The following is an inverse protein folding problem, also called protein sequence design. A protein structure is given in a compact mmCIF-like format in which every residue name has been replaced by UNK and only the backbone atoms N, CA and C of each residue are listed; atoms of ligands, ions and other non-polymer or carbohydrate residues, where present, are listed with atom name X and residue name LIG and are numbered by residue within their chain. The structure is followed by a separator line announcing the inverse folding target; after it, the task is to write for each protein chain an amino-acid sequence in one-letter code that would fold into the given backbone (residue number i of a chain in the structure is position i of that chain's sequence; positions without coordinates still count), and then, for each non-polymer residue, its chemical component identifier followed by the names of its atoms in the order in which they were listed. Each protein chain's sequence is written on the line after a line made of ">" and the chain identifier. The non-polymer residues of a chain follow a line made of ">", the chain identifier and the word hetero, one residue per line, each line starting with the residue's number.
data_IF_221418906327
#
_entry.id   IF_221418906327
#
_cell.length_a   1.000
_cell.length_b   1.000
_cell.length_c   1.000
_cell.angle_alpha   90.00
_cell.angle_beta   90.00
_cell.angle_gamma   90.00
#
_symmetry.space_group_name_H-M   'P 1'
#
loop_
_entity.id
_entity.type
_entity.pdbx_description
1 polymer ?
#
# COMPACT_ATOMS: atom_id res chain seq x y z
N UNK A 1 43.80 3.03 -44.90
CA UNK A 1 45.30 2.92 -44.36
C UNK A 1 46.02 2.01 -43.77
N UNK A 2 47.28 1.70 -43.58
CA UNK A 2 48.51 0.76 -42.95
C UNK A 2 48.67 1.47 -41.43
N UNK A 3 47.90 0.58 -40.53
CA UNK A 3 48.10 1.24 -39.05
C UNK A 3 49.76 0.89 -38.71
N UNK A 4 50.85 1.21 -38.31
CA UNK A 4 51.99 1.03 -37.74
C UNK A 4 52.10 0.95 -36.61
N UNK A 5 51.87 -0.34 -35.93
CA UNK A 5 51.68 -0.83 -34.81
C UNK A 5 53.16 -0.99 -33.99
N UNK A 6 53.55 -0.14 -32.81
CA UNK A 6 55.06 -0.20 -31.76
C UNK A 6 54.69 -1.84 -31.08
N UNK A 7 55.60 -2.46 -31.35
CA UNK A 7 55.53 -4.06 -30.18
C UNK A 7 55.82 -3.62 -29.05
N UNK A 8 55.84 -2.71 -28.32
CA UNK A 8 55.90 -1.99 -26.98
C UNK A 8 55.08 -1.12 -26.48
N UNK A 9 54.46 -0.78 -27.74
CA UNK A 9 52.87 -0.68 -27.08
C UNK A 9 52.32 -1.06 -26.28
N UNK A 10 51.28 -0.71 -24.76
CA UNK A 10 50.28 -1.28 -24.38
C UNK A 10 49.40 -1.89 -24.98
N UNK A 11 48.73 -2.72 -24.80
CA UNK A 11 47.16 -3.68 -25.38
C UNK A 11 46.33 -2.59 -25.75
N UNK A 12 46.27 -1.63 -24.78
CA UNK A 12 44.91 -0.38 -24.93
C UNK A 12 45.39 0.29 -26.22
N UNK A 13 46.79 0.86 -25.97
CA UNK A 13 47.02 2.13 -27.26
C UNK A 13 46.94 1.19 -28.60
N UNK A 14 47.33 -0.04 -28.51
CA UNK A 14 47.15 -0.73 -30.08
C UNK A 14 45.84 -0.54 -30.66
N UNK A 15 44.76 -1.02 -29.74
CA UNK A 15 43.86 -1.18 -29.71
C UNK A 15 42.94 0.20 -30.29
N UNK A 16 43.33 1.51 -29.73
CA UNK A 16 43.06 2.71 -29.94
C UNK A 16 43.61 2.82 -31.41
N UNK A 17 44.71 2.23 -31.56
CA UNK A 17 45.46 2.73 -33.29
C UNK A 17 44.67 1.83 -34.12
N UNK A 18 44.20 0.58 -34.17
CA UNK A 18 43.34 0.04 -34.79
C UNK A 18 42.23 0.62 -35.11
N UNK A 19 41.02 0.80 -33.44
CA UNK A 19 40.33 1.23 -33.75
C UNK A 19 40.14 2.78 -34.65
N UNK A 20 40.71 3.92 -34.63
CA UNK A 20 40.88 5.33 -35.16
C UNK A 20 40.58 5.08 -36.70
N UNK A 21 41.25 3.66 -37.10
CA UNK A 21 41.58 3.38 -38.22
C UNK A 21 40.26 2.51 -39.38
N UNK A 22 39.78 1.91 -38.46
CA UNK A 22 38.25 1.36 -38.84
C UNK A 22 37.36 2.09 -39.88
N UNK A 23 37.19 1.31 -40.94
CA UNK A 23 36.30 2.02 -42.31
C UNK A 23 35.39 0.84 -42.42
N UNK A 24 33.69 1.31 -41.78
CA UNK A 24 32.61 0.82 -41.84
C UNK A 24 32.06 0.57 -43.05
N UNK A 25 32.80 1.57 -44.23
CA UNK A 25 32.20 1.74 -45.52
C UNK A 25 32.47 0.19 -46.36
N UNK A 26 33.37 -0.21 -45.86
CA UNK A 26 34.27 -1.34 -46.58
C UNK A 26 33.61 -2.83 -46.12
N UNK A 27 33.70 -4.26 -46.37
CA UNK A 27 32.80 -5.47 -46.44
C UNK A 27 33.91 -6.11 -45.34
N UNK A 28 35.18 -5.32 -44.94
CA UNK A 28 35.86 -5.95 -44.17
C UNK A 28 36.39 -4.52 -43.39
N UNK A 29 35.80 -3.86 -41.87
CA UNK A 29 36.09 -2.82 -41.70
C UNK A 29 37.48 -2.83 -41.13
N UNK A 30 38.53 -3.87 -41.16
CA UNK A 30 39.92 -3.87 -40.75
C UNK A 30 40.76 -3.07 -41.12
N UNK A 31 41.69 -2.10 -40.53
CA UNK A 31 42.89 -1.85 -41.44
C UNK A 31 43.85 -2.35 -42.35
N UNK A 32 44.65 -2.56 -43.32
CA UNK A 32 45.00 -3.06 -44.18
C UNK A 32 46.38 -3.98 -43.12
N UNK A 33 46.77 -4.59 -43.06
CA UNK A 33 47.60 -5.85 -41.94
C UNK A 33 47.51 -6.08 -41.17
N UNK A 34 45.65 -5.91 -40.33
CA UNK A 34 45.64 -6.19 -38.93
C UNK A 34 44.98 -7.62 -39.35
N UNK A 35 45.02 -8.32 -38.48
CA UNK A 35 44.58 -9.82 -38.40
C UNK A 35 43.36 -9.81 -37.55
N UNK A 36 42.44 -10.53 -37.39
CA UNK A 36 41.38 -10.79 -36.16
C UNK A 36 42.16 -11.40 -35.13
N UNK A 37 42.86 -12.53 -34.93
CA UNK A 37 43.55 -13.06 -34.49
C UNK A 37 44.57 -12.28 -33.73
N UNK A 38 45.06 -10.89 -33.93
CA UNK A 38 45.85 -10.31 -33.71
C UNK A 38 45.59 -9.37 -32.27
N UNK A 39 44.05 -8.88 -33.33
CA UNK A 39 42.74 -8.21 -31.76
C UNK A 39 42.34 -8.92 -30.70
N UNK A 40 42.32 -10.39 -30.90
CA UNK A 40 41.91 -11.71 -30.29
C UNK A 40 42.93 -11.65 -29.02
N UNK A 41 44.31 -11.43 -29.39
CA UNK A 41 45.10 -11.26 -28.71
C UNK A 41 45.49 -10.12 -27.50
N UNK A 42 45.57 -9.11 -28.39
CA UNK A 42 45.08 -7.77 -27.44
C UNK A 42 43.70 -7.63 -26.73
N UNK A 43 42.87 -8.41 -27.26
CA UNK A 43 41.60 -8.11 -26.30
C UNK A 43 41.37 -9.37 -24.89
N UNK A 44 42.52 -10.62 -25.48
CA UNK A 44 42.33 -11.51 -24.06
C UNK A 44 43.27 -10.62 -23.11
N UNK A 45 44.64 -10.36 -23.51
CA UNK A 45 45.21 -9.25 -22.37
C UNK A 45 44.41 -8.49 -22.18
N UNK A 46 43.69 -7.71 -22.71
CA UNK A 46 42.67 -6.57 -21.86
C UNK A 46 41.87 -6.96 -21.09
N UNK A 47 41.41 -8.63 -21.44
CA UNK A 47 40.13 -9.16 -20.45
C UNK A 47 41.24 -9.57 -18.99
N UNK A 48 42.32 -9.93 -19.53
CA UNK A 48 43.07 -10.28 -18.27
C UNK A 48 43.56 -9.33 -17.23
N UNK A 49 43.57 -7.94 -17.27
CA UNK A 49 43.07 -6.64 -17.01
C UNK A 49 41.86 -6.24 -16.18
N UNK A 50 41.31 -5.98 -17.15
CA UNK A 50 39.73 -5.47 -16.66
C UNK A 50 38.51 -6.71 -16.24
N UNK A 51 38.90 -7.66 -16.89
CA UNK A 51 37.98 -8.53 -16.57
C UNK A 51 37.29 -9.05 -15.20
N UNK A 52 37.48 -9.13 -14.14
CA UNK A 52 37.38 -9.32 -12.57
C UNK A 52 36.94 -7.73 -12.65
N UNK A 53 36.73 -6.16 -12.99
CA UNK A 53 36.51 -5.72 -12.75
C UNK A 53 35.31 -5.44 -13.53
N UNK A 54 34.86 -6.23 -14.75
CA UNK A 54 33.73 -5.77 -15.35
C UNK A 54 32.66 -6.79 -14.54
N UNK A 55 33.22 -8.41 -14.38
CA UNK A 55 32.78 -9.16 -13.63
C UNK A 55 32.15 -8.65 -12.06
N UNK A 56 32.94 -7.77 -11.63
CA UNK A 56 32.44 -7.25 -10.16
C UNK A 56 31.57 -6.16 -10.54
N UNK A 57 31.49 -5.38 -11.20
CA UNK A 57 30.47 -3.94 -11.77
C UNK A 57 29.38 -4.54 -12.17
N UNK A 58 29.19 -5.70 -13.32
CA UNK A 58 28.34 -6.63 -13.53
C UNK A 58 27.22 -7.19 -12.51
N UNK A 59 28.15 -7.81 -11.61
CA UNK A 59 27.07 -8.51 -10.29
C UNK A 59 26.89 -7.86 -9.25
N UNK A 60 27.39 -6.57 -9.10
CA UNK A 60 27.01 -5.88 -7.59
C UNK A 60 25.90 -4.37 -8.33
N UNK A 61 26.57 -4.18 -9.68
CA UNK A 61 24.95 -3.07 -10.39
C UNK A 61 24.30 -3.78 -10.83
N UNK A 62 22.90 -2.76 -11.71
CA UNK A 62 21.97 -3.30 -12.39
C UNK A 62 22.46 -3.06 -13.67
N UNK A 63 23.97 -2.94 -14.54
CA UNK A 63 24.28 -2.93 -15.18
C UNK A 63 24.37 -4.38 -16.25
N UNK A 64 24.20 -4.12 -17.24
CA UNK A 64 24.02 -5.29 -17.89
C UNK A 64 25.85 -6.01 -18.52
N UNK A 65 26.04 -6.67 -19.35
CA UNK A 65 27.21 -7.38 -19.55
C UNK A 65 28.14 -6.17 -20.31
N UNK A 66 27.09 -6.03 -22.09
CA UNK A 66 27.65 -4.82 -22.68
C UNK A 66 28.09 -3.37 -21.90
N UNK A 67 26.82 -2.70 -20.81
CA UNK A 67 26.91 -1.92 -20.11
C UNK A 67 28.38 -2.39 -19.24
N UNK A 68 27.86 -3.02 -18.62
CA UNK A 68 30.00 -3.69 -17.90
C UNK A 68 30.67 -2.89 -18.11
N UNK A 69 31.15 -4.15 -19.48
CA UNK A 69 32.23 -3.70 -20.29
C UNK A 69 32.47 -2.42 -20.88
N UNK A 70 31.43 -1.81 -21.10
CA UNK A 70 31.22 -0.42 -21.69
C UNK A 70 32.30 0.46 -20.93
N UNK A 71 31.18 0.23 -19.71
CA UNK A 71 31.83 1.38 -18.68
C UNK A 71 33.05 1.11 -18.23
N UNK A 72 33.40 -0.24 -17.51
CA UNK A 72 34.29 0.12 -17.80
C UNK A 72 35.89 0.26 -17.96
N UNK A 73 36.12 -0.64 -19.40
CA UNK A 73 36.72 -0.28 -20.61
C UNK A 73 37.42 1.33 -20.59
N UNK A 74 35.78 1.90 -20.75
CA UNK A 74 35.88 3.59 -20.73
C UNK A 74 36.51 4.23 -19.40
N UNK A 75 36.10 3.77 -18.80
CA UNK A 75 36.35 4.20 -17.15
C UNK A 75 38.32 4.16 -16.61
N UNK A 76 38.24 2.72 -16.64
CA UNK A 76 39.37 2.90 -15.68
C UNK A 76 40.85 2.79 -17.00
N UNK A 77 41.45 3.22 -16.48
CA UNK A 77 43.06 3.56 -17.26
C UNK A 77 44.04 2.40 -16.26
N UNK A 78 44.47 1.58 -16.49
CA UNK A 78 46.09 0.86 -15.93
C UNK A 78 47.24 1.78 -16.13
N UNK A 79 48.09 1.93 -14.94
CA UNK A 79 49.48 2.69 -14.94
C UNK A 79 49.64 2.31 -16.56
N UNK A 80 50.50 3.57 -16.91
CA UNK A 80 50.96 3.38 -18.37
C UNK A 80 50.24 2.77 -19.59
N UNK A 81 48.63 2.57 -19.45
CA UNK A 81 47.88 2.88 -20.57
C UNK A 81 47.10 3.50 -21.28
N UNK A 82 46.79 3.75 -22.05
CA UNK A 82 45.91 4.81 -23.01
C UNK A 82 44.27 4.36 -22.63
N UNK A 83 43.61 5.26 -22.23
CA UNK A 83 42.10 5.34 -22.04
C UNK A 83 41.45 4.44 -23.48
N UNK A 84 40.70 3.61 -23.13
CA UNK A 84 40.12 2.91 -24.82
C UNK A 84 39.04 4.07 -25.06
N UNK A 85 38.80 3.97 -26.56
CA UNK A 85 37.78 5.07 -27.64
C UNK A 85 37.13 3.95 -27.48
N UNK A 86 35.89 4.58 -28.22
CA UNK A 86 34.55 3.73 -27.88
C UNK A 86 34.87 2.68 -28.79
N UNK A 87 35.20 3.24 -30.10
CA UNK A 87 36.04 2.20 -31.55
C UNK A 87 36.63 0.76 -31.17
N UNK A 88 37.77 1.14 -30.06
CA UNK A 88 38.61 0.51 -29.50
C UNK A 88 37.83 -0.66 -28.79
N UNK A 89 36.79 -0.43 -27.94
CA UNK A 89 35.57 -0.83 -27.00
C UNK A 89 34.63 -2.07 -27.64
N UNK A 90 34.58 -1.02 -29.11
CA UNK A 90 33.62 -1.92 -30.02
C UNK A 90 34.51 -3.28 -30.27
N UNK A 91 35.41 -3.19 -31.16
CA UNK A 91 36.54 -4.04 -31.15
C UNK A 91 36.73 -5.40 -29.80
N UNK A 92 37.06 -4.65 -28.74
CA UNK A 92 37.07 -5.76 -27.72
C UNK A 92 35.80 -6.74 -27.46
N UNK A 93 34.71 -6.04 -27.66
CA UNK A 93 33.45 -6.26 -27.43
C UNK A 93 32.96 -7.76 -28.74
N UNK A 94 33.51 -7.41 -30.10
CA UNK A 94 33.34 -7.70 -30.93
C UNK A 94 34.01 -9.06 -31.06
N UNK A 95 35.28 -9.36 -30.69
CA UNK A 95 36.72 -9.92 -30.22
C UNK A 95 36.26 -11.12 -29.52
N UNK A 96 35.63 -10.41 -28.15
CA UNK A 96 35.58 -11.70 -26.85
C UNK A 96 34.55 -12.59 -27.09
N UNK A 97 33.52 -11.52 -27.59
CA UNK A 97 31.90 -11.76 -28.15
C UNK A 97 31.58 -12.96 -28.82
N UNK A 98 32.17 -14.14 -28.29
CA UNK A 98 32.01 -15.42 -29.57
C UNK A 98 30.65 -15.94 -29.72
N UNK A 99 29.65 -15.55 -29.22
CA UNK A 99 27.80 -15.96 -29.55
C UNK A 99 27.24 -14.89 -30.40
N UNK A 100 27.22 -14.32 -30.96
CA UNK A 100 26.03 -13.34 -31.62
C UNK A 100 26.73 -12.89 -33.23
N UNK A 101 26.35 -13.47 -33.95
CA UNK A 101 25.79 -12.77 -35.34
C UNK A 101 25.43 -11.51 -35.57
N UNK A 102 25.84 -10.67 -35.70
CA UNK A 102 25.37 -9.06 -35.87
C UNK A 102 25.19 -7.99 -35.58
N UNK A 103 25.79 -7.82 -34.25
CA UNK A 103 25.93 -6.78 -33.99
C UNK A 103 26.81 -5.54 -34.25
N UNK A 104 26.58 -4.50 -35.20
CA UNK A 104 27.77 -3.91 -35.64
C UNK A 104 29.17 -3.30 -34.74
N UNK A 105 29.97 -3.15 -34.86
CA UNK A 105 31.06 -1.96 -34.65
C UNK A 105 30.81 -0.59 -34.62
N UNK A 106 29.73 -0.36 -33.98
CA UNK A 106 28.87 0.92 -34.37
C UNK A 106 29.33 2.00 -32.96
N UNK A 107 30.62 2.80 -33.26
CA UNK A 107 30.45 3.66 -32.53
C UNK A 107 29.69 4.39 -31.08
N UNK A 108 28.46 4.79 -32.38
CA UNK A 108 27.17 5.06 -31.60
C UNK A 108 26.57 4.17 -30.87
N UNK A 109 26.35 2.84 -31.12
CA UNK A 109 25.75 1.86 -29.86
C UNK A 109 26.75 1.51 -28.64
N UNK A 110 28.22 1.98 -28.86
CA UNK A 110 28.99 1.99 -27.63
C UNK A 110 28.83 2.92 -27.05
N UNK A 111 28.76 4.34 -27.70
CA UNK A 111 28.12 5.16 -27.10
C UNK A 111 26.98 5.49 -26.20
N UNK A 112 26.18 4.61 -27.06
CA UNK A 112 24.93 4.65 -25.85
C UNK A 112 24.73 3.60 -24.86
N UNK A 113 25.58 2.58 -25.07
CA UNK A 113 25.34 1.65 -23.49
C UNK A 113 26.73 2.33 -22.90
N UNK A 114 27.39 3.15 -23.17
CA UNK A 114 28.41 3.78 -22.27
C UNK A 114 27.43 5.05 -21.65
N UNK A 115 26.14 5.52 -22.39
CA UNK A 115 25.76 6.87 -21.56
C UNK A 115 24.72 6.79 -20.56
N UNK A 116 24.03 4.70 -21.00
CA UNK A 116 22.99 4.36 -20.12
C UNK A 116 24.24 3.57 -18.81
N UNK A 117 24.85 3.20 -19.23
CA UNK A 117 25.68 2.71 -17.91
C UNK A 117 26.09 3.82 -17.11
N UNK A 118 26.25 5.31 -17.28
CA UNK A 118 26.21 6.71 -16.80
C UNK A 118 25.44 6.96 -16.00
N UNK A 119 24.16 6.80 -16.61
CA UNK A 119 22.83 7.36 -16.30
C UNK A 119 22.51 6.65 -14.89
N UNK A 120 22.35 5.03 -15.30
CA UNK A 120 22.50 3.89 -14.04
C UNK A 120 23.45 3.85 -13.01
N UNK A 121 24.44 4.68 -13.37
CA UNK A 121 25.41 4.32 -12.29
C UNK A 121 24.98 6.08 -11.16
N UNK A 122 24.23 7.37 -11.99
CA UNK A 122 24.10 8.16 -11.48
C UNK A 122 22.92 8.37 -10.54
N UNK A 123 21.87 7.49 -11.19
CA UNK A 123 20.22 6.96 -10.73
C UNK A 123 21.20 6.34 -9.30
N UNK A 124 21.98 5.16 -9.19
CA UNK A 124 22.29 4.65 -7.91
C UNK A 124 23.08 5.38 -6.60
N UNK A 125 23.95 6.17 -7.69
CA UNK A 125 24.42 7.17 -7.44
C UNK A 125 23.71 8.54 -6.00
N UNK A 126 22.83 8.82 -7.13
CA UNK A 126 21.60 9.54 -6.37
C UNK A 126 21.18 9.49 -5.17
N UNK A 127 20.51 7.98 -5.69
CA UNK A 127 19.75 6.95 -4.93
C UNK A 127 20.75 6.75 -3.46
N UNK A 128 22.03 6.31 -3.40
CA UNK A 128 23.09 6.37 -2.50
C UNK A 128 23.44 7.57 -1.71
N UNK A 129 23.37 9.11 -2.37
CA UNK A 129 23.81 10.15 -1.96
C UNK A 129 22.21 10.44 -1.03
N UNK A 130 20.95 9.87 -1.02
CA UNK A 130 20.03 10.28 -0.94
C UNK A 130 19.96 8.94 0.31
N UNK A 131 20.42 7.92 0.32
CA UNK A 131 21.10 6.72 1.40
C UNK A 131 21.92 7.06 2.12
N UNK A 132 22.60 8.17 2.36
CA UNK A 132 23.42 8.82 3.62
C UNK A 132 22.49 8.22 4.66
N UNK A 133 22.45 7.55 5.94
CA UNK A 133 21.73 7.11 6.70
C UNK A 133 21.19 8.62 7.52
N UNK A 134 19.62 8.75 7.66
CA UNK A 134 19.01 9.94 8.19
C UNK A 134 19.54 10.40 9.08
N UNK A 135 20.30 11.91 9.57
CA UNK A 135 20.59 12.63 10.37
C UNK A 135 19.14 11.92 11.07
N UNK A 136 19.01 11.92 12.17
CA UNK A 136 18.18 11.44 13.03
C UNK A 136 18.38 12.54 13.85
N UNK A 137 17.97 13.79 13.63
CA UNK A 137 17.66 14.31 14.96
C UNK A 137 15.66 14.54 14.65
N UNK A 138 14.94 14.41 16.17
CA UNK A 138 13.62 14.38 15.67
C UNK A 138 13.06 15.62 15.44
N UNK A 139 13.72 16.78 14.89
CA UNK A 139 13.61 18.23 14.53
C UNK A 139 13.15 19.03 13.22
N UNK A 140 13.94 17.37 12.04
CA UNK A 140 14.07 18.04 10.72
C UNK A 140 13.12 17.96 9.62
N UNK A 141 11.90 17.12 9.37
CA UNK A 141 11.16 16.65 9.07
C UNK A 141 9.55 16.62 9.21
N UNK A 142 9.39 18.00 9.66
CA UNK A 142 7.69 18.30 9.59
C UNK A 142 7.28 18.03 8.78
N UNK A 143 7.32 17.79 7.69
CA UNK A 143 6.99 17.55 5.95
C UNK A 143 7.06 16.55 5.13
N UNK A 144 6.61 15.67 5.06
CA UNK A 144 6.66 14.03 3.97
C UNK A 144 6.97 14.48 2.68
N UNK A 145 8.45 14.13 2.44
CA UNK A 145 8.52 14.35 0.63
C UNK A 145 8.60 13.07 -0.15
N UNK A 146 7.71 13.32 -1.35
CA UNK A 146 7.85 12.34 -2.05
C UNK A 146 8.67 12.31 -3.07
N UNK A 147 9.31 11.26 -2.13
CA UNK A 147 10.65 10.15 -2.73
C UNK A 147 10.72 9.89 -4.13
N UNK A 148 9.12 9.65 -5.10
CA UNK A 148 8.89 8.77 -5.90
C UNK A 148 8.26 9.56 -7.39
N UNK A 149 7.81 10.94 -6.91
CA UNK A 149 7.50 11.91 -7.99
C UNK A 149 8.11 12.63 -9.17
N UNK A 150 7.95 12.27 -10.47
CA UNK A 150 8.76 12.97 -11.31
C UNK A 150 8.82 14.86 -10.70
N UNK A 151 9.65 15.17 -11.30
CA UNK A 151 10.56 16.73 -11.35
C UNK A 151 9.27 17.67 -11.22
N UNK A 152 9.08 16.82 -12.48
CA UNK A 152 7.64 17.88 -13.28
C UNK A 152 6.47 18.30 -12.45
N UNK A 153 5.30 17.17 -12.12
CA UNK A 153 4.82 16.56 -10.96
C UNK A 153 5.03 17.54 -9.76
N UNK A 154 6.53 16.85 -9.20
CA UNK A 154 6.50 17.50 -8.10
C UNK A 154 6.76 19.53 -7.82
N UNK A 155 6.94 20.07 -8.86
CA UNK A 155 7.48 21.25 -8.97
C UNK A 155 5.68 21.91 -9.50
N UNK A 156 4.80 21.56 -9.79
CA UNK A 156 3.48 21.81 -10.21
C UNK A 156 3.06 21.47 -8.76
N UNK A 157 3.22 20.87 -8.16
CA UNK A 157 2.56 20.20 -6.70
C UNK A 157 2.95 21.37 -5.52
N UNK A 158 4.22 21.80 -5.77
CA UNK A 158 4.85 23.05 -5.02
C UNK A 158 4.20 23.67 -5.25
N UNK A 159 3.69 24.51 -6.71
CA UNK A 159 3.31 25.47 -6.84
C UNK A 159 1.96 25.92 -6.66
N UNK A 160 1.32 24.35 -6.19
CA UNK A 160 -0.04 24.49 -6.06
C UNK A 160 -0.68 24.84 -4.45
N UNK A 161 0.71 24.79 -3.55
CA UNK A 161 0.58 24.71 -1.97
C UNK A 161 0.33 26.00 -1.62
N UNK A 162 -0.55 25.77 -0.88
CA UNK A 162 -0.31 27.23 0.13
C UNK A 162 0.34 27.69 1.10
N UNK A 163 0.50 28.69 1.59
CA UNK A 163 1.59 29.23 2.93
C UNK A 163 2.17 28.54 4.05
N UNK A 164 0.71 27.93 4.74
CA UNK A 164 0.81 26.88 5.80
C UNK A 164 0.22 25.61 5.48
N UNK A 165 0.12 24.79 4.33
CA UNK A 165 -0.10 23.64 4.15
C UNK A 165 1.10 23.03 3.81
N UNK A 166 0.93 21.48 4.35
CA UNK A 166 1.76 21.02 4.34
C UNK A 166 2.05 19.97 2.55
N UNK A 167 2.66 19.31 2.63
CA UNK A 167 3.08 18.28 1.36
C UNK A 167 1.97 18.15 1.27
N UNK A 168 1.77 16.68 1.68
CA UNK A 168 0.72 15.82 2.36
C UNK A 168 -0.74 16.40 2.23
N UNK A 169 -0.80 17.91 2.66
CA UNK A 169 -2.24 18.54 2.74
C UNK A 169 -2.74 18.95 1.19
N UNK A 170 -1.23 19.20 0.81
CA UNK A 170 -1.36 19.60 -0.82
C UNK A 170 -2.06 18.79 -1.59
N UNK A 171 -1.90 17.15 -1.91
CA UNK A 171 -1.56 16.23 -2.07
C UNK A 171 -3.36 15.70 -2.00
N UNK A 172 -3.85 15.61 -0.64
CA UNK A 172 -5.17 15.20 0.15
C UNK A 172 -6.03 16.18 -0.77
N UNK A 173 -5.84 17.71 -0.69
CA UNK A 173 -6.58 18.76 -0.91
C UNK A 173 -6.97 18.42 -2.79
N UNK A 174 -5.91 18.26 -3.26
CA UNK A 174 -5.28 18.29 -5.02
C UNK A 174 -6.45 16.54 -5.29
N UNK A 175 -6.16 15.61 -4.44
CA UNK A 175 -7.01 14.46 -4.72
C UNK A 175 -8.33 14.84 -4.51
N UNK A 176 -8.79 15.37 -3.62
CA UNK A 176 -10.17 15.39 -3.41
C UNK A 176 -10.97 16.63 -3.85
N UNK A 177 -10.19 17.77 -4.89
CA UNK A 177 -10.31 18.60 -5.78
C UNK A 177 -11.11 18.10 -6.90
N UNK A 178 -10.11 17.11 -7.18
CA UNK A 178 -10.21 16.22 -8.77
C UNK A 178 -11.34 14.73 -8.53
N UNK A 179 -11.58 14.36 -7.33
CA UNK A 179 -12.53 13.37 -7.14
C UNK A 179 -13.80 13.81 -7.21
N UNK A 180 -14.75 12.59 -7.83
CA UNK A 180 -16.13 13.16 -8.17
C UNK A 180 -17.10 12.37 -6.89
N UNK A 181 -17.17 13.08 -6.35
CA UNK A 181 -17.83 13.18 -5.04
C UNK A 181 -19.38 13.27 -5.11
N UNK A 182 -20.54 12.27 -4.48
CA UNK A 182 -21.46 12.45 -4.71
C UNK A 182 -21.94 12.32 -2.56
N UNK A 183 -23.08 12.78 -2.26
CA UNK A 183 -23.49 12.35 -1.34
C UNK A 183 -24.85 11.48 -0.90
N UNK A 184 -24.09 10.57 0.36
CA UNK A 184 -24.87 9.44 0.64
C UNK A 184 -26.69 10.20 0.51
N UNK A 185 -27.14 10.96 0.65
CA UNK A 185 -28.27 11.81 0.31
C UNK A 185 -28.69 11.65 -0.90
N UNK A 186 -27.68 12.18 -2.01
CA UNK A 186 -28.11 12.05 -3.31
C UNK A 186 -27.74 10.62 -3.64
N UNK A 187 -27.29 9.42 -3.21
CA UNK A 187 -26.91 8.40 -4.07
C UNK A 187 -28.48 7.51 -3.66
N UNK A 188 -29.10 7.82 -2.25
CA UNK A 188 -30.24 7.47 -2.14
C UNK A 188 -31.47 7.33 -2.51
N UNK A 189 -31.34 8.80 -2.94
CA UNK A 189 -31.88 9.63 -3.92
C UNK A 189 -32.53 9.16 -5.21
N UNK A 190 -31.33 8.87 -5.86
CA UNK A 190 -30.84 8.50 -7.27
C UNK A 190 -31.25 7.22 -7.30
N UNK A 191 -31.29 6.43 -6.51
CA UNK A 191 -31.95 4.93 -6.52
C UNK A 191 -33.09 5.15 -6.59
N UNK A 192 -33.99 5.87 -5.67
CA UNK A 192 -35.31 6.41 -5.39
C UNK A 192 -36.05 6.72 -7.02
N UNK A 193 -35.15 7.84 -7.00
CA UNK A 193 -35.84 8.08 -8.75
C UNK A 193 -35.58 7.15 -10.06
N UNK A 194 -34.73 6.38 -10.00
CA UNK A 194 -34.24 5.41 -11.05
C UNK A 194 -35.56 4.15 -10.88
N UNK A 195 -35.29 3.63 -9.53
CA UNK A 195 -35.98 2.91 -8.90
C UNK A 195 -37.22 2.91 -7.84
N UNK A 196 -38.19 2.65 -8.53
CA UNK A 196 -39.30 3.07 -7.57
C UNK A 196 -39.50 2.21 -6.17
N UNK A 197 -38.83 0.72 -6.64
CA UNK A 197 -38.79 -0.37 -5.43
C UNK A 197 -37.73 -0.16 -4.44
N UNK A 198 -36.72 0.53 -4.69
CA UNK A 198 -35.36 0.57 -3.23
C UNK A 198 -36.11 0.18 -2.30
N UNK A 199 -35.92 -1.17 -1.93
CA UNK A 199 -35.94 -1.75 -0.26
C UNK A 199 -35.27 -0.64 0.93
N UNK A 200 -33.85 -1.28 0.56
CA UNK A 200 -32.53 -1.40 1.39
C UNK A 200 -31.47 -0.57 0.83
N UNK A 201 -30.70 0.06 1.88
CA UNK A 201 -29.11 0.56 1.18
C UNK A 201 -28.17 0.22 2.53
N UNK A 202 -27.22 -0.62 3.15
CA UNK A 202 -26.88 -1.36 3.64
C UNK A 202 -25.30 -1.14 3.53
N UNK A 203 -24.41 -1.35 4.40
CA UNK A 203 -22.64 -1.33 4.56
C UNK A 203 -22.34 -2.50 5.02
N UNK A 204 -21.25 -3.14 4.32
CA UNK A 204 -20.89 -4.78 4.22
C UNK A 204 -19.92 -4.44 5.36
N UNK A 205 -20.38 -4.09 6.66
CA UNK A 205 -19.18 -4.38 7.85
C UNK A 205 -18.28 -5.70 7.95
N UNK A 206 -18.73 -6.29 7.68
CA UNK A 206 -18.09 -7.72 7.28
C UNK A 206 -16.95 -7.88 6.54
N UNK A 207 -16.76 -6.74 5.79
CA UNK A 207 -15.51 -6.74 5.03
C UNK A 207 -14.04 -6.45 5.65
N UNK A 208 -12.90 -6.66 5.47
CA UNK A 208 -11.67 -5.91 5.91
C UNK A 208 -11.67 -4.73 5.77
N UNK A 209 -11.69 -3.86 6.65
CA UNK A 209 -11.14 -2.49 6.34
C UNK A 209 -11.87 -1.89 5.54
N UNK A 210 -13.94 -2.25 5.54
CA UNK A 210 -14.87 -1.65 5.25
C UNK A 210 -15.15 -0.02 5.26
N UNK A 211 -14.42 0.72 6.53
CA UNK A 211 -14.18 1.43 6.34
C UNK A 211 -13.46 2.99 6.51
N UNK A 212 -12.54 2.14 4.94
CA UNK A 212 -11.62 2.48 4.03
C UNK A 212 -11.77 2.73 2.93
N UNK A 213 -12.72 2.19 2.12
CA UNK A 213 -13.78 2.09 1.27
C UNK A 213 -14.81 2.03 1.53
N UNK A 214 -15.92 2.32 1.61
CA UNK A 214 -17.22 2.15 2.42
C UNK A 214 -18.09 0.22 0.91
N UNK A 215 -18.47 -0.39 1.14
CA UNK A 215 -18.77 -1.42 0.87
C UNK A 215 -20.48 -1.37 0.71
N UNK A 216 -21.17 -0.26 -0.23
CA UNK A 216 -22.58 -0.49 -0.32
C UNK A 216 -23.11 -1.48 -1.18
N UNK A 217 -23.76 -1.85 -0.20
CA UNK A 217 -25.06 -2.91 -0.92
C UNK A 217 -26.53 -2.40 -1.09
N UNK A 218 -27.24 -1.92 -2.07
CA UNK A 218 -28.22 -1.55 -2.55
C UNK A 218 -29.15 -2.51 -2.71
N UNK A 219 -29.98 -2.58 -2.36
CA UNK A 219 -31.41 -3.98 -2.28
C UNK A 219 -32.58 -3.12 -2.95
N UNK A 220 -32.64 -3.81 -3.96
CA UNK A 220 -33.94 -3.05 -4.90
C UNK A 220 -34.90 -4.68 -4.98
N UNK A 221 -36.09 -4.47 -4.83
CA UNK A 221 -37.67 -5.13 -4.63
C UNK A 221 -37.58 -5.22 -6.53
N UNK A 222 -37.51 -6.48 -6.45
CA UNK A 222 -38.41 -6.89 -7.98
C UNK A 222 -39.38 -6.82 -8.09
N UNK A 223 -40.47 -5.63 -8.39
CA UNK A 223 -41.85 -5.83 -8.95
C UNK A 223 -41.92 -6.25 -10.34
N UNK A 224 -41.77 -7.28 -10.67
CA UNK A 224 -41.61 -8.44 -11.62
C UNK A 224 -41.80 -9.69 -11.11
N UNK A 225 -42.32 -10.47 -9.71
CA UNK A 225 -42.81 -11.81 -9.74
C UNK A 225 -43.64 -12.16 -11.03
N UNK A 226 -44.04 -11.17 -12.04
CA UNK A 226 -45.07 -11.71 -13.07
C UNK A 226 -44.45 -12.31 -14.09
N UNK A 227 -44.05 -13.71 -14.14
CA UNK A 227 -43.50 -14.71 -15.17
C UNK A 227 -42.73 -14.12 -16.19
N UNK A 228 -41.85 -14.85 -15.85
CA UNK A 228 -40.74 -15.30 -17.29
C UNK A 228 -40.08 -16.23 -16.99
N UNK A 229 -40.20 -17.16 -17.55
CA UNK A 229 -39.52 -18.42 -17.74
C UNK A 229 -38.66 -18.39 -19.16
N UNK A 230 -37.92 -17.52 -18.71
CA UNK A 230 -36.40 -17.24 -19.82
C UNK A 230 -35.49 -16.36 -18.79
N UNK A 231 -34.24 -17.15 -18.63
CA UNK A 231 -32.87 -16.20 -18.10
C UNK A 231 -32.69 -15.16 -19.05
N UNK A 232 -33.19 -14.35 -19.49
CA UNK A 232 -32.87 -13.06 -19.31
C UNK A 232 -32.09 -12.06 -18.39
N UNK A 233 -30.90 -12.24 -17.97
CA UNK A 233 -29.21 -11.19 -18.48
C UNK A 233 -30.16 -10.07 -17.77
N UNK A 234 -30.37 -9.72 -16.68
CA UNK A 234 -30.14 -8.74 -16.20
C UNK A 234 -28.73 -8.57 -15.59
N UNK A 235 -27.71 -8.14 -16.51
CA UNK A 235 -26.22 -7.76 -15.84
C UNK A 235 -26.03 -6.90 -14.58
N UNK A 236 -25.77 -7.29 -13.72
CA UNK A 236 -25.49 -6.56 -12.66
C UNK A 236 -25.16 -5.13 -12.85
N UNK A 237 -24.37 -4.31 -13.69
CA UNK A 237 -24.18 -3.32 -14.47
C UNK A 237 -25.65 -2.48 -14.24
N UNK A 238 -26.42 -2.77 -15.07
CA UNK A 238 -27.89 -1.92 -15.36
C UNK A 238 -28.32 -1.43 -13.85
N UNK A 239 -28.18 -2.31 -12.81
CA UNK A 239 -29.00 -1.39 -11.78
C UNK A 239 -27.96 -0.42 -11.10
N UNK A 240 -26.82 0.10 -11.17
CA UNK A 240 -26.12 0.88 -11.00
C UNK A 240 -26.26 2.32 -11.62
N UNK A 241 -26.92 3.35 -10.93
CA UNK A 241 -27.17 5.01 -11.96
C UNK A 241 -25.82 5.32 -12.60
N UNK A 242 -26.15 5.99 -13.67
CA UNK A 242 -24.60 6.62 -13.99
C UNK A 242 -24.03 7.44 -13.45
N UNK A 243 -24.36 8.62 -12.59
CA UNK A 243 -24.34 9.24 -11.56
C UNK A 243 -23.21 8.81 -10.62
N UNK A 244 -23.83 7.54 -9.59
CA UNK A 244 -23.07 6.83 -9.12
C UNK A 244 -22.07 5.88 -9.42
N UNK A 245 -21.63 5.34 -10.86
CA UNK A 245 -20.84 4.94 -11.16
C UNK A 245 -19.81 5.65 -11.56
N UNK A 246 -20.05 7.07 -11.81
CA UNK A 246 -19.01 7.84 -12.02
C UNK A 246 -18.24 8.36 -11.21
N UNK A 247 -19.01 8.23 -9.77
CA UNK A 247 -18.60 8.62 -8.80
C UNK A 247 -17.56 7.71 -7.53
N UNK A 248 -15.81 8.56 -7.11
CA UNK A 248 -14.96 8.03 -7.07
C UNK A 248 -15.22 8.17 -5.47
N UNK A 249 -16.04 9.14 -4.86
CA UNK A 249 -16.26 9.43 -3.37
C UNK A 249 -17.43 9.40 -2.85
N UNK A 250 -17.68 9.19 -1.70
CA UNK A 250 -19.09 9.45 -1.06
C UNK A 250 -19.02 10.01 0.03
N UNK A 251 -19.66 10.87 -0.05
CA UNK A 251 -20.00 12.02 1.28
C UNK A 251 -20.82 11.95 2.28
N UNK A 252 -20.56 11.87 3.27
CA UNK A 252 -21.42 12.24 4.42
C UNK A 252 -20.78 12.33 5.64
N UNK A 253 -21.80 13.41 6.70
CA UNK A 253 -21.90 14.21 7.28
C UNK A 253 -20.34 15.28 7.08
N UNK A 254 -19.78 15.11 7.43
CA UNK A 254 -18.30 16.03 7.43
C UNK A 254 -16.57 15.02 6.84
N UNK A 255 -17.00 13.17 6.62
CA UNK A 255 -16.41 12.42 5.76
C UNK A 255 -16.59 12.52 4.26
N UNK A 256 -15.40 12.15 3.98
CA UNK A 256 -15.54 11.77 2.16
C UNK A 256 -14.31 10.96 2.11
N UNK A 257 -15.29 9.27 1.51
CA UNK A 257 -14.78 8.21 1.66
C UNK A 257 -14.38 7.64 0.42
N UNK A 258 -13.48 7.18 -0.23
CA UNK A 258 -13.50 5.66 -1.27
C UNK A 258 -14.95 5.06 -1.02
N UNK A 259 -16.13 4.58 -1.68
CA UNK A 259 -17.01 3.42 -1.94
C UNK A 259 -17.24 2.45 -3.27
N UNK A 260 -17.70 1.31 -2.86
CA UNK A 260 -17.86 0.77 -3.87
C UNK A 260 -19.55 0.01 -4.03
N UNK A 261 -20.32 -0.25 -4.82
CA UNK A 261 -21.62 -0.40 -4.99
C UNK A 261 -22.05 -2.17 -5.04
N UNK A 262 -23.04 -2.60 -5.02
CA UNK A 262 -23.28 -3.65 -5.43
C UNK A 262 -25.07 -3.57 -5.38
N UNK A 263 -26.06 -3.77 -6.04
CA UNK A 263 -26.69 -4.24 -6.20
C UNK A 263 -27.36 -5.44 -6.13
N UNK A 264 -28.22 -5.93 -4.98
CA UNK A 264 -28.90 -7.17 -4.64
C UNK A 264 -30.51 -7.32 -4.81
N UNK A 265 -31.04 -8.50 -4.72
CA UNK A 265 -32.17 -8.16 -4.71
C UNK A 265 -32.50 -8.18 -3.09
N UNK A 266 -33.59 -7.83 -2.83
CA UNK A 266 -34.33 -7.09 -1.89
C UNK A 266 -34.76 -8.48 -0.76
N UNK A 267 -34.88 -9.41 -1.42
CA UNK A 267 -34.85 -10.53 -0.27
C UNK A 267 -33.41 -11.21 -0.09
N UNK A 268 -32.38 -10.68 -0.09
CA UNK A 268 -31.08 -10.68 0.01
C UNK A 268 -30.44 -10.90 1.70
N UNK A 269 -30.75 -11.25 2.63
CA UNK A 269 -30.62 -11.16 4.34
C UNK A 269 -29.26 -9.92 4.50
N UNK A 270 -29.94 -9.16 5.29
CA UNK A 270 -28.90 -7.61 5.94
C UNK A 270 -28.40 -7.90 7.19
N UNK A 271 -28.86 -9.21 8.12
CA UNK A 271 -28.82 -8.88 9.59
C UNK A 271 -27.01 -8.76 9.67
N UNK A 272 -26.05 -8.83 8.95
CA UNK A 272 -24.80 -8.69 9.04
C UNK A 272 -24.26 -7.19 8.49
N UNK A 273 -24.77 -6.58 7.80
CA UNK A 273 -24.89 -4.92 7.25
C UNK A 273 -25.22 -3.78 8.14
N UNK A 274 -24.59 -2.96 8.35
CA UNK A 274 -25.12 -1.64 8.74
C UNK A 274 -25.83 -1.04 7.62
N UNK A 275 -27.33 -1.11 8.06
CA UNK A 275 -28.71 -0.45 7.52
C UNK A 275 -28.80 0.96 7.36
N UNK A 276 -28.18 1.76 6.33
CA UNK A 276 -27.97 3.15 6.41
C UNK A 276 -29.39 3.83 5.66
N UNK A 277 -30.36 3.09 4.81
CA UNK A 277 -31.63 3.20 4.75
C UNK A 277 -32.74 2.25 4.48
N UNK A 278 -33.52 2.13 5.24
CA UNK A 278 -34.59 1.27 4.79
C UNK A 278 -36.16 1.87 4.40
N UNK A 279 -37.18 1.53 4.06
CA UNK A 279 -38.45 1.87 3.24
C UNK A 279 -39.61 1.44 4.28
N UNK A 280 -39.10 0.91 5.25
CA UNK A 280 -40.17 -0.10 6.18
C UNK A 280 -40.91 -1.19 5.75
N UNK A 281 -40.63 -1.80 4.30
CA UNK A 281 -41.63 -2.97 4.06
C UNK A 281 -41.06 -4.08 4.47
N UNK A 282 -40.04 -4.54 4.23
CA UNK A 282 -39.04 -5.58 4.79
C UNK A 282 -38.45 -5.22 6.11
N UNK A 283 -37.97 -4.07 6.55
CA UNK A 283 -37.12 -4.05 7.59
C UNK A 283 -37.88 -2.76 8.34
N UNK A 284 -37.33 -2.28 10.03
CA UNK A 284 -37.33 -1.45 10.42
C UNK A 284 -37.28 -0.03 9.51
N UNK A 285 -38.00 0.98 9.44
CA UNK A 285 -37.49 2.16 8.53
C UNK A 285 -36.55 2.71 9.16
N UNK A 286 -35.43 2.81 8.06
CA UNK A 286 -34.22 3.78 7.86
C UNK A 286 -34.51 4.86 7.50
N UNK A 287 -34.47 6.35 8.34
CA UNK A 287 -34.47 7.21 7.03
C UNK A 287 -33.07 7.60 6.70
N UNK A 288 -33.06 8.49 5.89
CA UNK A 288 -31.71 8.46 5.35
C UNK A 288 -30.59 9.61 5.95
N UNK A 289 -31.18 10.34 7.23
CA UNK A 289 -30.62 11.13 8.07
C UNK A 289 -30.14 10.10 9.30
N UNK A 290 -31.31 9.40 9.56
CA UNK A 290 -30.82 8.52 10.76
C UNK A 290 -29.31 7.01 10.10
N UNK A 291 -29.65 6.67 9.09
CA UNK A 291 -28.18 5.99 8.13
C UNK A 291 -26.92 6.97 8.15
N UNK A 292 -27.13 8.26 7.91
CA UNK A 292 -25.77 9.00 8.11
C UNK A 292 -25.33 9.14 9.70
N UNK A 293 -26.02 9.14 10.62
CA UNK A 293 -25.88 9.28 11.84
C UNK A 293 -25.47 7.67 12.39
N UNK A 294 -26.06 6.42 11.79
CA UNK A 294 -25.53 5.68 11.96
C UNK A 294 -24.15 4.89 11.51
N UNK A 295 -23.79 5.54 10.42
CA UNK A 295 -22.92 5.40 9.39
C UNK A 295 -21.49 6.18 10.29
N UNK A 296 -21.58 7.14 10.11
CA UNK A 296 -20.45 8.85 11.12
C UNK A 296 -20.13 7.66 12.41
N UNK A 297 -21.32 6.68 13.05
CA UNK A 297 -21.20 6.19 14.14
C UNK A 297 -19.95 5.38 14.20
N UNK A 298 -20.64 4.61 13.37
CA UNK A 298 -19.45 3.07 13.13
C UNK A 298 -17.99 3.06 12.42
N UNK A 299 -18.10 4.12 11.74
CA UNK A 299 -16.40 4.96 11.35
C UNK A 299 -16.31 5.40 12.20
N UNK A 300 -16.63 6.08 13.44
CA UNK A 300 -15.70 6.63 14.38
C UNK A 300 -15.27 5.89 15.49
N UNK A 301 -16.32 4.51 15.52
CA UNK A 301 -15.78 3.41 16.20
C UNK A 301 -15.11 2.67 15.80
N UNK A 302 -14.97 2.47 14.48
CA UNK A 302 -13.32 1.44 13.62
C UNK A 302 -12.67 1.01 14.40
N UNK A 303 -11.60 2.67 14.09
CA UNK A 303 -9.94 2.64 14.08
C UNK A 303 -10.09 3.71 15.16
N UNK A 304 -9.52 3.17 16.69
CA UNK A 304 -9.73 4.11 18.08
C UNK A 304 -8.11 3.29 18.45
N UNK A 305 -8.15 4.22 19.56
CA UNK A 305 -7.08 3.98 20.70
C UNK A 305 -7.73 3.00 21.84
N UNK A 306 -6.79 2.32 22.64
CA UNK A 306 -6.86 1.91 23.91
C UNK A 306 -7.87 2.66 25.02
N UNK A 307 -7.13 3.82 25.34
CA UNK A 307 -7.95 4.57 25.61
C UNK A 307 -9.38 4.99 25.65
N UNK A 308 -9.77 5.36 24.47
CA UNK A 308 -11.21 5.71 23.84
C UNK A 308 -11.88 4.71 23.85
N UNK A 309 -11.23 3.45 23.58
CA UNK A 309 -12.59 1.80 23.55
C UNK A 309 -12.81 1.67 25.39
N UNK A 310 -11.85 2.28 25.91
CA UNK A 310 -12.08 1.58 27.47
C UNK A 310 -12.98 3.35 27.83
N UNK A 311 -12.86 4.19 27.40
CA UNK A 311 -14.10 5.30 27.89
C UNK A 311 -15.00 5.64 27.62
N UNK A 312 -15.44 4.82 26.20
CA UNK A 312 -17.02 4.18 25.73
C UNK A 312 -17.29 3.19 26.16
N UNK A 313 -16.49 2.11 26.77
CA UNK A 313 -16.89 1.17 27.37
C UNK A 313 -17.47 0.81 28.81
N UNK A 314 -16.85 2.10 29.39
CA UNK A 314 -16.87 2.99 30.48
C UNK A 314 -18.74 3.24 30.60
N UNK A 315 -18.75 4.63 29.77
CA UNK A 315 -19.89 4.96 28.99
C UNK A 315 -21.09 4.37 28.99
N UNK A 316 -20.58 3.46 28.26
CA UNK A 316 -21.95 2.39 27.83
C UNK A 316 -22.65 1.38 29.05
N UNK A 317 -21.95 1.03 29.79
CA UNK A 317 -22.13 0.09 31.18
C UNK A 317 -21.40 -1.34 31.02
N UNK A 318 -20.29 -1.15 29.96
CA UNK A 318 -19.45 -2.26 30.08
C UNK A 318 -18.38 -2.57 31.25
N UNK A 319 -18.63 -3.98 31.93
CA UNK A 319 -17.83 -3.59 32.84
C UNK A 319 -16.39 -4.18 33.19
N UNK A 320 -16.64 -5.13 32.13
CA UNK A 320 -14.80 -5.17 31.80
C UNK A 320 -14.94 -5.66 30.18
N UNK A 321 -13.47 -5.03 29.52
CA UNK A 321 -12.81 -5.36 28.37
C UNK A 321 -11.72 -6.52 28.49
N UNK A 322 -11.63 -8.00 28.06
CA UNK A 322 -10.57 -8.55 27.87
C UNK A 322 -10.56 -9.25 26.51
N UNK A 323 -9.50 -9.92 26.44
CA UNK A 323 -9.13 -10.53 25.43
C UNK A 323 -8.52 -11.94 25.17
N UNK A 324 -8.70 -12.84 24.68
CA UNK A 324 -8.64 -14.77 24.13
C UNK A 324 -7.11 -14.33 24.26
N UNK A 325 -6.60 -15.26 25.12
CA UNK A 325 -4.74 -15.20 25.33
C UNK A 325 -4.74 -15.90 23.76
N UNK A 326 -5.47 -16.78 23.15
CA UNK A 326 -5.18 -16.87 22.02
C UNK A 326 -5.68 -16.33 20.50
N UNK A 327 -4.87 -15.79 19.81
CA UNK A 327 -5.41 -14.90 18.59
C UNK A 327 -6.27 -15.63 17.99
N UNK A 328 -7.49 -14.69 17.36
CA UNK A 328 -8.38 -15.85 16.48
C UNK A 328 -8.12 -14.83 14.83
N UNK A 329 -7.65 -16.04 14.32
CA UNK A 329 -7.41 -15.22 12.54
C UNK A 329 -5.81 -14.93 12.96
N UNK A 330 -5.69 -13.60 12.25
CA UNK A 330 -4.48 -12.52 11.87
C UNK A 330 -4.88 -11.67 13.27
N UNK A 331 -5.96 -11.68 14.02
CA UNK A 331 -5.96 -10.61 15.11
C UNK A 331 -6.34 -10.76 16.03
N UNK A 332 -7.11 -10.54 16.91
CA UNK A 332 -7.78 -10.44 18.09
C UNK A 332 -9.32 -10.55 18.67
N UNK A 333 -9.11 -11.75 19.46
CA UNK A 333 -10.60 -12.09 19.81
C UNK A 333 -10.76 -10.91 21.09
N UNK A 334 -11.85 -10.10 20.95
CA UNK A 334 -12.46 -8.92 21.76
C UNK A 334 -13.19 -9.94 22.53
N UNK A 335 -13.24 -9.76 24.01
CA UNK A 335 -14.18 -10.37 24.99
C UNK A 335 -14.90 -9.40 25.55
N UNK A 336 -16.17 -9.16 25.41
CA UNK A 336 -16.45 -8.16 26.01
C UNK A 336 -17.44 -8.31 27.14
N UNK A 337 -17.36 -7.65 28.64
CA UNK A 337 -18.04 -8.17 29.87
C UNK A 337 -19.30 -7.52 30.16
N UNK A 338 -20.33 -7.24 29.91
CA UNK A 338 -21.20 -6.73 29.77
C UNK A 338 -22.67 -7.21 30.41
N UNK A 339 -23.28 -6.13 31.47
CA UNK A 339 -24.98 -6.78 31.75
C UNK A 339 -25.40 -7.77 30.46
N UNK A 340 -26.70 -8.50 30.85
CA UNK A 340 -27.46 -8.96 29.49
C UNK A 340 -28.53 -8.01 28.62
N UNK A 341 -28.32 -6.68 29.50
CA UNK A 341 -29.08 -5.79 28.83
C UNK A 341 -28.31 -4.93 28.48
N UNK A 342 -27.18 -5.20 28.21
CA UNK A 342 -26.43 -3.79 26.92
C UNK A 342 -26.49 -4.43 25.46
N UNK A 343 -26.87 -3.64 24.85
CA UNK A 343 -26.72 -4.20 23.44
C UNK A 343 -25.28 -3.92 22.81
N UNK A 344 -25.29 -4.58 22.18
CA UNK A 344 -23.71 -4.55 21.03
C UNK A 344 -24.03 -4.81 19.68
N UNK A 345 -23.90 -3.60 19.11
CA UNK A 345 -24.18 -3.33 17.76
C UNK A 345 -23.17 -2.74 16.94
N UNK A 346 -22.72 -3.06 15.53
CA UNK A 346 -22.03 -2.00 15.11
C UNK A 346 -22.93 -0.58 14.62
N UNK A 347 -23.16 0.10 15.22
CA UNK A 347 -23.34 1.76 15.12
C UNK A 347 -25.04 1.43 14.95
N UNK A 348 -26.32 0.37 14.60
CA UNK A 348 -27.66 0.58 14.55
C UNK A 348 -27.96 1.54 15.93
N UNK A 349 -27.99 1.06 16.99
CA UNK A 349 -28.76 1.90 17.82
C UNK A 349 -28.03 3.05 18.45
N UNK A 350 -28.50 4.19 19.13
CA UNK A 350 -28.00 5.33 19.46
C UNK A 350 -27.38 5.01 20.89
N UNK A 351 -27.67 4.75 21.83
CA UNK A 351 -27.00 3.65 23.08
C UNK A 351 -26.63 2.30 22.55
N UNK A 352 -25.25 1.86 24.11
CA UNK A 352 -25.09 0.43 23.63
C UNK A 352 -23.61 0.51 23.55
N UNK A 353 -22.96 -0.81 23.24
CA UNK A 353 -21.53 -0.85 22.65
C UNK A 353 -21.03 -0.91 21.33
N UNK A 354 -20.59 -0.24 20.53
CA UNK A 354 -19.91 -0.31 19.32
C UNK A 354 -18.55 -1.16 19.37
N UNK A 355 -18.10 -2.13 19.33
CA UNK A 355 -16.89 -2.33 19.11
C UNK A 355 -15.97 -2.66 17.81
N UNK A 356 -14.38 -2.01 18.28
CA UNK A 356 -13.71 -1.29 17.05
C UNK A 356 -13.19 -2.27 16.15
N UNK A 357 -13.30 -2.10 15.00
CA UNK A 357 -12.71 -2.95 13.98
C UNK A 357 -10.96 -3.26 14.12
N UNK A 358 -10.55 -1.79 14.31
CA UNK A 358 -9.01 -2.03 14.72
C UNK A 358 -8.64 -1.32 15.86
N UNK A 359 -7.95 -1.66 17.19
CA UNK A 359 -7.61 -1.05 18.46
C UNK A 359 -5.64 -0.44 18.12
N UNK A 360 -5.64 0.25 18.08
CA UNK A 360 -4.39 1.12 18.49
C UNK A 360 -3.77 1.21 19.56
N UNK A 361 -2.99 0.25 20.32
CA UNK A 361 -2.07 -0.37 21.35
C UNK A 361 -0.78 0.54 21.32
N UNK A 362 -0.48 1.52 21.81
CA UNK A 362 1.37 2.18 21.98
C UNK A 362 1.31 1.98 20.41
N UNK A 363 2.09 1.64 19.31
CA UNK A 363 3.13 1.55 18.34
C UNK A 363 2.36 0.52 17.41
N UNK A 364 1.22 -0.27 18.11
CA UNK A 364 0.55 -0.95 17.25
C UNK A 364 -0.25 -0.64 16.55
N UNK A 365 -1.05 -1.86 15.70
CA UNK A 365 -2.71 -1.76 15.63
C UNK A 365 -3.36 -3.00 15.43
N UNK A 366 -3.81 -3.71 16.48
CA UNK A 366 -4.19 -4.78 16.07
C UNK A 366 -5.90 -4.99 15.30
N UNK A 367 -5.78 -5.63 14.67
CA UNK A 367 -7.13 -5.88 14.10
C UNK A 367 -8.06 -6.98 14.66
N UNK A 368 -9.45 -6.28 14.90
CA UNK A 368 -10.51 -7.16 15.83
C UNK A 368 -11.08 -8.05 15.35
N UNK A 369 -10.74 -9.21 15.10
CA UNK A 369 -11.11 -10.14 13.75
C UNK A 369 -12.56 -11.38 14.71
N UNK A 370 -13.13 -11.12 15.92
CA UNK A 370 -13.96 -11.18 16.65
C UNK A 370 -14.35 -10.49 17.89
N UNK A 371 -15.32 -10.83 18.05
CA UNK A 371 -16.55 -9.96 19.17
C UNK A 371 -17.06 -10.78 19.96
N UNK A 372 -16.87 -11.27 21.20
CA UNK A 372 -17.43 -11.97 22.20
C UNK A 372 -18.29 -11.58 22.85
N UNK A 373 -19.46 -11.58 23.41
CA UNK A 373 -20.75 -10.57 24.55
C UNK A 373 -20.78 -11.66 25.59
N UNK A 374 -20.40 -11.23 26.87
CA UNK A 374 -20.48 -12.24 27.59
C UNK A 374 -21.26 -12.34 28.51
N UNK A 375 -21.89 -12.78 29.63
CA UNK A 375 -22.45 -12.10 31.03
C UNK A 375 -21.39 -12.02 32.23
N UNK A 376 -20.78 -11.55 33.23
CA UNK A 376 -19.87 -11.42 34.15
C UNK A 376 -20.34 -12.94 34.78
N UNK A 377 -21.12 -13.67 35.13
CA UNK A 377 -21.27 -14.89 35.50
C UNK A 377 -20.67 -16.07 34.63
N UNK A 378 -20.72 -15.79 33.21
CA UNK A 378 -20.33 -16.83 31.74
C UNK A 378 -18.96 -16.24 32.30
N UNK A 379 -18.40 -15.31 32.45
CA UNK A 379 -16.77 -14.96 32.02
C UNK A 379 -16.37 -15.76 33.04
N UNK A 380 -17.00 -16.25 34.18
CA UNK A 380 -16.33 -16.66 35.55
C UNK A 380 -16.02 -17.81 35.18
N UNK A 381 -17.54 -18.57 34.52
CA UNK A 381 -17.75 -20.48 34.55
C UNK A 381 -16.86 -20.68 33.54
N UNK A 382 -16.96 -20.59 31.96
CA UNK A 382 -16.35 -20.38 30.90
C UNK A 382 -14.97 -19.43 30.31
N UNK A 383 -14.81 -18.54 30.74
CA UNK A 383 -14.08 -17.78 29.59
C UNK A 383 -12.71 -17.27 30.70
N UNK A 384 -12.44 -17.05 31.74
CA UNK A 384 -11.43 -16.14 32.60
C UNK A 384 -10.26 -17.41 32.68
N UNK A 385 -10.08 -18.63 32.21
CA UNK A 385 -9.06 -19.14 32.20
C UNK A 385 -8.27 -18.94 30.99
N UNK A 386 -8.58 -18.46 29.79
CA UNK A 386 -8.23 -18.28 28.67
C UNK A 386 -8.63 -17.20 27.77
N UNK A 387 -8.57 -15.58 29.34
CA UNK A 387 -9.15 -14.47 28.70
C UNK A 387 -8.29 -13.06 29.78
N UNK A 388 -7.73 -13.02 28.91
CA UNK A 388 -6.58 -11.47 30.08
C UNK A 388 -7.38 -10.29 29.64
N UNK A 389 -8.06 -9.72 30.85
CA UNK A 389 -8.42 -8.54 31.28
C UNK A 389 -7.69 -7.27 30.92
N UNK A 390 -8.34 -6.77 29.58
CA UNK A 390 -7.16 -5.24 29.79
C UNK A 390 -7.93 -4.08 30.10
N UNK A 391 -9.06 -4.39 30.57
CA UNK A 391 -9.58 -3.06 31.11
C UNK A 391 -11.06 -3.41 32.11
N UNK A 392 -10.76 -3.20 33.53
CA UNK A 392 -12.16 -3.15 34.03
C UNK A 392 -13.06 -1.97 34.61
N UNK A 393 -14.14 -1.60 34.49
CA UNK A 393 -14.89 -0.50 35.18
C UNK A 393 -14.69 -0.49 36.69
N UNK A 394 -14.65 1.17 36.98
CA UNK A 394 -14.63 1.14 38.61
C UNK A 394 -16.10 0.62 39.00
N UNK A 395 -15.51 0.33 40.23
CA UNK A 395 -16.95 -0.67 40.98
C UNK A 395 -17.57 0.69 41.40
N UNK A 396 -17.63 1.44 41.09
CA UNK A 396 -18.24 3.28 41.64
C UNK A 396 -19.45 3.15 40.27
N UNK A 397 -18.90 2.93 39.47
CA UNK A 397 -19.85 3.27 37.87
C UNK A 397 -20.56 1.97 37.53
N UNK A 398 -19.99 0.19 38.18
CA UNK A 398 -20.55 -0.65 37.72
C UNK A 398 -22.25 -0.95 38.02
N UNK A 399 -23.12 -1.97 37.07
CA UNK A 399 -24.00 -2.58 37.60
C UNK A 399 -23.90 -3.10 38.29
N UNK A 400 -25.19 -3.42 39.09
CA UNK A 400 -24.83 -4.47 40.37
C UNK A 400 -24.48 -5.70 39.89
N UNK A 401 -25.07 -6.28 39.02
CA UNK A 401 -24.56 -7.67 38.40
C UNK A 401 -22.99 -7.45 37.78
N UNK A 402 -22.36 -6.54 38.09
CA UNK A 402 -20.80 -6.77 37.68
C UNK A 402 -19.99 -6.75 39.08
N UNK A 403 -20.71 -6.08 39.91
CA UNK A 403 -19.88 -5.88 41.35
C UNK A 403 -19.57 -6.84 42.19
N UNK A 404 -20.69 -7.73 41.80
CA UNK A 404 -20.61 -8.82 42.61
C UNK A 404 -20.06 -10.26 42.07
N UNK A 405 -19.45 -9.82 40.64
CA UNK A 405 -19.02 -11.38 40.40
C UNK A 405 -17.20 -10.90 40.45
N UNK A 406 -17.33 -9.99 40.91
CA UNK A 406 -15.40 -9.41 41.19
C UNK A 406 -14.82 -9.87 40.05
N UNK A 407 -14.75 -8.89 38.85
CA UNK A 407 -13.68 -8.98 38.08
C UNK A 407 -12.14 -8.29 38.34
N UNK A 408 -11.35 -8.87 38.37
CA UNK A 408 -9.97 -8.33 38.76
C UNK A 408 -9.18 -8.19 37.65
N UNK A 409 -8.97 -6.95 37.27
CA UNK A 409 -7.79 -6.10 36.24
C UNK A 409 -7.66 -4.91 36.66
N UNK A 410 -6.93 -4.31 35.54
CA UNK A 410 -6.21 -2.99 35.34
C UNK A 410 -8.21 -1.71 34.89
N UNK A 411 -8.27 -1.36 36.03
CA UNK A 411 -8.71 -0.12 36.37
C UNK A 411 -8.60 1.15 35.00
N UNK A 412 -7.34 1.25 34.63
CA UNK A 412 -6.99 2.32 33.51
C UNK A 412 -5.57 1.85 32.72
N UNK A 413 -5.89 2.33 31.58
CA UNK A 413 -5.19 2.00 30.51
C UNK A 413 -3.86 3.03 31.19
N UNK A 414 -2.61 2.62 31.32
CA UNK A 414 -1.42 2.98 31.55
C UNK A 414 -0.54 3.87 30.54
N UNK A 415 -0.15 4.66 31.16
CA UNK A 415 0.03 6.00 30.02
C UNK A 415 1.40 5.66 29.32
N UNK A 416 1.87 4.76 29.43
CA UNK A 416 3.39 4.71 28.96
C UNK A 416 3.19 2.97 27.13
N UNK A 417 3.86 3.30 26.57
CA UNK A 417 3.80 2.59 25.45
C UNK A 417 4.15 0.83 25.91
N UNK A 418 4.71 1.07 26.55
CA UNK A 418 5.33 -0.84 27.32
C UNK A 418 4.26 -1.48 27.93
N UNK A 419 3.73 -0.21 29.17
CA UNK A 419 2.93 -0.77 30.26
C UNK A 419 1.87 -1.28 29.53
N UNK A 420 1.10 -0.35 28.75
CA UNK A 420 -0.20 -0.55 27.27
C UNK A 420 -0.25 -2.36 26.82
N UNK A 421 1.45 -2.22 25.90
CA UNK A 421 1.51 -3.66 25.64
C UNK A 421 1.59 -4.84 26.72
N UNK A 422 1.76 -4.50 27.61
CA UNK A 422 2.04 -5.46 28.91
C UNK A 422 0.90 -6.50 29.79
N UNK A 423 -0.72 -5.28 29.20
CA UNK A 423 -1.91 -5.76 29.48
C UNK A 423 -2.28 -7.04 28.29
N UNK A 424 -1.11 -6.86 27.34
CA UNK A 424 -1.76 -8.09 26.06
C UNK A 424 -1.32 -9.13 25.68
N UNK A 425 -1.60 -10.47 25.75
CA UNK A 425 -0.78 -11.65 25.44
C UNK A 425 -0.19 -11.78 24.55
N UNK A 426 1.59 -11.69 24.65
CA UNK A 426 2.56 -12.22 23.61
C UNK A 426 1.99 -12.25 22.35
N UNK A 427 1.31 -13.56 22.06
CA UNK A 427 0.86 -14.19 21.19
C UNK A 427 0.19 -13.35 20.04
N UNK A 428 -0.83 -12.69 21.20
CA UNK A 428 -1.74 -11.46 20.63
C UNK A 428 -1.23 -9.84 19.62
N UNK A 429 -0.06 -10.02 20.76
CA UNK A 429 0.76 -8.69 19.93
C UNK A 429 1.79 -8.94 18.56
N UNK A 430 1.87 -10.39 18.29
CA UNK A 430 2.41 -11.11 17.34
C UNK A 430 1.78 -10.70 16.08
N UNK A 431 0.22 -10.32 16.22
CA UNK A 431 -0.27 -10.23 14.54
C UNK A 431 -0.62 -8.36 14.57
N UNK A 432 -0.21 -8.02 14.92
CA UNK A 432 -0.17 -6.75 14.70
C UNK A 432 1.23 -5.44 14.57
#
# INVERSE_FOLDING_TARGET
>A
MSVNIETHWHPTTKLNAIGNELDFSRIDPLPSGVERDQIEEYCYTVEQLYGAYIETIRNKTILSQREAQTWVLRNLVHEGADRLTFDAVGLYIWAIGRETSGDPLSRTIIAEYHDHAVSKIDDATATMMHAGAPPYPDDVLDDPVALWVDATARRRIANRRLTDESYSDVLERLLDETAHTISLEELVKTYQNQFNSLATVAVQTVRPAWDREIPLSVHINSEDETSVDEPNDITTSQLIPEVVSTADMLSFSNQVLPFSVESRPATTGTDSMLVVYADGVHHESVSIADGIVRLTRAIDAADETLQTVSDRAQASGVCALGVRNEPVGNGVHLVLIAPSSLAVHPGDEPGGFIPPERLSVADRTLSVERVTNVTPTLYHEEYRPDTTLIWVANKTSMAESCVESHLDGPSSIPETNSAQRELFPTSVLQTG
#
